data_IF_015251857819
#
_entry.id   IF_015251857819
#
_cell.length_a   1.000
_cell.length_b   1.000
_cell.length_c   1.000
_cell.angle_alpha   90.00
_cell.angle_beta   90.00
_cell.angle_gamma   90.00
#
_symmetry.space_group_name_H-M   'P 1'
#
loop_
_entity.id
_entity.type
_entity.pdbx_description
1 polymer ?
#
# COMPACT_ATOMS: atom_id res chain seq x y z
N UNK A 1 10.42 -10.56 -36.21
CA UNK A 1 9.61 -9.75 -36.24
C UNK A 1 9.02 -10.30 -34.51
N UNK A 2 9.43 -9.41 -34.15
CA UNK A 2 9.30 -8.49 -33.13
C UNK A 2 7.51 -8.76 -31.92
N UNK A 3 7.93 -9.11 -30.80
CA UNK A 3 6.68 -9.07 -29.80
C UNK A 3 7.54 -8.17 -28.81
N UNK A 4 7.48 -6.71 -29.51
CA UNK A 4 8.27 -5.93 -28.53
C UNK A 4 6.79 -5.18 -28.02
N UNK A 5 5.63 -5.51 -27.30
CA UNK A 5 4.65 -4.48 -26.85
C UNK A 5 4.37 -5.26 -25.49
N UNK A 6 4.94 -3.64 -24.78
CA UNK A 6 4.01 -3.59 -23.53
C UNK A 6 4.17 -4.23 -22.19
N UNK A 7 5.15 -4.74 -21.66
CA UNK A 7 5.70 -4.06 -20.53
C UNK A 7 5.83 -2.25 -20.92
N UNK A 8 4.46 -1.42 -20.82
CA UNK A 8 4.90 -0.27 -20.16
C UNK A 8 5.13 -0.61 -18.86
N UNK A 9 5.96 0.12 -18.28
CA UNK A 9 6.80 0.34 -17.03
C UNK A 9 5.34 0.42 -15.96
N UNK A 10 5.07 0.11 -15.85
CA UNK A 10 3.72 -0.26 -14.76
C UNK A 10 4.17 1.13 -13.49
N UNK A 11 3.59 2.50 -14.22
CA UNK A 11 4.24 3.52 -13.48
C UNK A 11 3.33 3.73 -11.92
N UNK A 12 3.66 3.91 -11.32
CA UNK A 12 2.96 4.10 -9.72
C UNK A 12 2.31 5.56 -9.90
N UNK A 13 1.29 6.04 -9.89
CA UNK A 13 0.66 6.95 -9.59
C UNK A 13 -0.18 7.00 -8.27
N UNK A 14 -0.16 8.34 -7.87
CA UNK A 14 -1.25 8.32 -6.19
C UNK A 14 -2.42 8.16 -6.74
N UNK A 15 -3.24 7.45 -5.42
CA UNK A 15 -4.15 7.18 -5.13
C UNK A 15 -4.81 7.42 -3.72
N UNK A 16 -6.08 7.50 -3.41
CA UNK A 16 -6.43 7.38 -1.69
C UNK A 16 -7.34 5.93 -1.83
N UNK A 17 -7.06 5.30 -0.91
CA UNK A 17 -7.68 3.88 -0.79
C UNK A 17 -8.18 4.04 0.72
N UNK A 18 -9.60 3.14 0.68
CA UNK A 18 -10.05 3.08 1.73
C UNK A 18 -10.21 1.74 2.11
N UNK A 19 -10.97 1.02 3.10
CA UNK A 19 -11.12 -0.68 3.57
C UNK A 19 -12.36 -0.78 4.31
N UNK A 20 -13.34 -1.98 4.24
CA UNK A 20 -14.18 -2.13 5.15
C UNK A 20 -14.38 -2.15 6.81
N UNK A 21 -12.73 -2.76 7.05
CA UNK A 21 -11.91 -2.41 7.72
C UNK A 21 -11.52 -1.25 8.72
N UNK A 22 -11.89 0.21 8.18
CA UNK A 22 -11.18 1.38 8.49
C UNK A 22 -12.45 2.02 8.42
N UNK A 23 -12.61 3.14 9.26
CA UNK A 23 -13.20 4.22 9.56
C UNK A 23 -14.25 4.83 8.19
N UNK A 24 -15.57 4.84 8.02
CA UNK A 24 -16.09 5.28 6.81
C UNK A 24 -15.44 6.40 6.07
N UNK A 25 -14.69 7.56 7.73
CA UNK A 25 -14.71 8.73 6.87
C UNK A 25 -13.04 8.63 6.56
N UNK A 26 -12.54 7.51 6.44
CA UNK A 26 -10.98 7.30 6.54
C UNK A 26 -10.59 7.36 5.28
N UNK A 27 -9.45 7.45 4.23
CA UNK A 27 -9.25 7.56 3.27
C UNK A 27 -7.68 7.64 3.62
N UNK A 28 -6.74 6.77 2.97
CA UNK A 28 -4.93 7.02 3.22
C UNK A 28 -4.27 6.89 2.08
N UNK A 29 -3.66 8.09 1.52
CA UNK A 29 -2.76 8.54 0.29
C UNK A 29 -1.60 6.83 0.45
N UNK A 30 -1.57 6.11 -1.45
CA UNK A 30 -1.06 5.42 -1.34
C UNK A 30 -0.36 5.50 -3.27
N UNK A 31 0.35 4.65 -3.86
CA UNK A 31 0.49 4.74 -4.90
C UNK A 31 0.30 3.35 -5.49
N UNK A 32 -0.26 3.47 -6.92
CA UNK A 32 -0.76 1.97 -7.32
C UNK A 32 -0.22 2.00 -8.70
N UNK A 33 0.00 1.22 -9.25
CA UNK A 33 0.62 0.53 -10.63
C UNK A 33 -0.59 0.42 -11.52
N UNK A 34 -1.82 -0.38 -11.11
CA UNK A 34 -2.82 -0.48 -11.87
C UNK A 34 -2.57 -1.96 -11.93
N UNK A 35 -2.24 -2.53 -11.59
CA UNK A 35 -1.94 -4.15 -10.72
C UNK A 35 -3.01 -4.29 -9.36
N UNK A 36 -4.20 -5.21 -9.82
CA UNK A 36 -4.64 -5.86 -8.92
C UNK A 36 -4.74 -7.19 -7.84
N UNK A 37 -5.29 -7.44 -7.14
CA UNK A 37 -5.39 -9.05 -6.06
C UNK A 37 -7.02 -9.26 -6.23
N UNK A 38 -7.45 -10.23 -7.06
CA UNK A 38 -9.19 -10.57 -7.45
C UNK A 38 -9.57 -9.29 -7.57
N UNK A 39 -9.17 -8.72 -8.35
CA UNK A 39 -9.99 -7.30 -8.46
C UNK A 39 -10.21 -5.99 -7.35
N UNK A 40 -9.61 -6.34 -6.74
CA UNK A 40 -8.80 -5.15 -5.52
C UNK A 40 -7.70 -4.24 -5.63
N UNK A 41 -7.96 -3.07 -5.56
CA UNK A 41 -6.69 -2.22 -5.10
C UNK A 41 -5.54 -3.19 -4.97
N UNK A 42 -4.05 -2.93 -4.93
CA UNK A 42 -2.96 -3.22 -4.41
C UNK A 42 -2.19 -1.91 -4.33
N UNK A 43 -2.76 -1.63 -2.97
CA UNK A 43 -1.61 0.18 -1.93
C UNK A 43 -0.45 -0.09 -2.08
N UNK A 44 0.79 0.69 -2.49
CA UNK A 44 2.04 1.00 -1.75
C UNK A 44 2.04 1.79 -0.97
N UNK A 45 2.33 2.27 0.16
CA UNK A 45 2.35 3.01 1.09
C UNK A 45 3.29 3.89 1.72
N UNK A 46 3.38 5.14 1.98
CA UNK A 46 4.71 5.86 2.19
C UNK A 46 4.95 5.51 3.79
N UNK A 47 6.34 5.71 4.17
CA UNK A 47 6.10 5.68 6.07
C UNK A 47 5.07 6.94 6.46
N UNK A 48 4.73 7.86 5.96
CA UNK A 48 3.77 8.91 7.09
C UNK A 48 2.30 8.36 6.67
N UNK A 49 2.14 7.31 5.48
CA UNK A 49 0.77 7.46 5.51
C UNK A 49 0.54 5.67 6.01
N UNK A 50 1.58 5.36 6.21
CA UNK A 50 1.31 3.30 6.60
C UNK A 50 1.44 3.96 8.49
N UNK A 51 2.35 4.99 8.91
CA UNK A 51 2.08 5.55 10.40
C UNK A 51 1.07 6.02 10.73
N UNK A 52 0.04 6.34 9.73
CA UNK A 52 -1.57 6.77 9.57
C UNK A 52 -2.61 6.00 9.77
N UNK A 53 -2.26 4.97 8.94
CA UNK A 53 -2.75 3.31 9.39
C UNK A 53 -2.55 2.74 10.68
N UNK A 54 -1.76 2.92 11.32
CA UNK A 54 -1.10 2.23 12.85
C UNK A 54 -2.11 3.17 13.45
N UNK A 55 -2.91 4.38 13.30
CA UNK A 55 -4.06 5.10 14.32
C UNK A 55 -5.41 4.10 14.27
N UNK A 56 -5.99 4.19 13.09
CA UNK A 56 -6.57 3.29 12.61
C UNK A 56 -6.93 1.98 12.64
N UNK A 57 -5.91 1.25 12.69
CA UNK A 57 -5.16 -0.38 12.79
C UNK A 57 -4.61 -0.53 13.84
N UNK A 58 -5.39 -1.01 14.97
CA UNK A 58 -4.95 -1.65 16.08
C UNK A 58 -3.93 -2.91 15.81
N UNK A 59 -3.69 -3.46 14.88
CA UNK A 59 -3.02 -4.80 14.74
C UNK A 59 -2.13 -4.25 14.40
N UNK A 60 -1.39 -3.08 13.68
CA UNK A 60 -0.10 -2.56 12.65
C UNK A 60 0.94 -1.71 13.59
N UNK A 61 1.28 -1.96 14.07
CA UNK A 61 2.38 -1.52 14.56
C UNK A 61 3.48 -1.13 13.56
N UNK A 62 4.34 0.32 14.26
CA UNK A 62 5.44 1.00 13.51
C UNK A 62 6.39 0.31 14.32
N UNK A 63 7.58 -0.11 13.70
CA UNK A 63 9.08 -0.88 14.54
C UNK A 63 10.15 0.60 13.58
N UNK A 64 10.48 1.45 14.75
CA UNK A 64 11.90 2.38 14.77
C UNK A 64 12.93 1.86 14.04
N UNK A 65 13.46 0.48 14.85
CA UNK A 65 14.81 -0.02 14.96
C UNK A 65 14.95 -0.55 13.53
N UNK A 66 14.33 -0.76 12.58
CA UNK A 66 14.61 -1.27 10.92
C UNK A 66 13.95 -0.60 10.65
N UNK A 67 12.68 0.20 10.57
CA UNK A 67 11.68 1.03 9.98
C UNK A 67 10.46 0.37 9.08
N UNK A 68 10.05 -0.42 9.92
CA UNK A 68 9.40 -1.91 9.20
C UNK A 68 7.90 -1.36 10.17
N UNK A 69 7.09 -2.38 9.36
CA UNK A 69 5.67 -2.86 10.45
C UNK A 69 5.80 -3.92 10.37
N UNK A 70 5.08 -4.10 11.95
CA UNK A 70 4.49 -5.72 12.53
C UNK A 70 2.94 -5.90 12.38
N UNK A 71 2.28 -6.45 11.47
CA UNK A 71 1.13 -6.22 11.24
C UNK A 71 0.47 -7.69 12.20
N UNK A 72 -0.07 -7.83 13.06
CA UNK A 72 -0.50 -9.00 14.44
C UNK A 72 -1.70 -9.58 13.76
N UNK A 73 -1.98 -10.60 13.13
CA UNK A 73 -3.31 -11.03 12.78
C UNK A 73 -3.39 -12.24 13.15
N UNK A 74 -4.33 -11.98 14.18
CA UNK A 74 -4.41 -13.80 14.95
C UNK A 74 -3.44 -13.73 16.35
N UNK A 75 -3.14 -15.29 16.23
CA UNK A 75 -1.82 -15.55 16.32
C UNK A 75 -0.40 -15.61 15.84
N UNK A 76 -0.31 -14.79 14.85
CA UNK A 76 1.03 -14.73 13.76
C UNK A 76 1.11 -12.77 13.71
N UNK A 77 2.22 -12.91 13.56
CA UNK A 77 3.04 -11.45 13.33
C UNK A 77 3.41 -11.53 12.01
N UNK A 78 3.70 -10.61 11.43
CA UNK A 78 3.82 -10.25 10.06
C UNK A 78 5.20 -9.07 9.39
N UNK A 79 5.93 -9.22 9.60
CA UNK A 79 7.08 -8.11 9.20
C UNK A 79 6.95 -7.68 7.77
N UNK A 80 6.39 -6.54 7.74
CA UNK A 80 6.58 -5.75 6.17
C UNK A 80 7.51 -4.61 6.33
N UNK A 81 8.51 -4.92 5.31
CA UNK A 81 9.40 -4.00 5.11
C UNK A 81 9.34 -3.36 3.76
N UNK A 82 9.60 -1.77 4.20
CA UNK A 82 9.73 -0.98 2.52
C UNK A 82 10.64 -1.05 1.62
N UNK A 83 10.51 -1.41 0.50
CA UNK A 83 11.41 -1.70 -0.41
C UNK A 83 11.56 -0.39 -1.63
N UNK A 84 12.11 -0.10 -2.14
CA UNK A 84 12.22 1.08 -2.85
C UNK A 84 11.60 0.65 -4.01
N UNK A 85 10.96 2.13 -4.97
CA UNK A 85 10.12 1.66 -6.04
C UNK A 85 10.10 2.90 -6.71
N UNK A 86 10.04 3.42 -7.69
CA UNK A 86 10.34 4.43 -9.00
C UNK A 86 9.14 4.92 -9.38
N UNK A 87 8.73 6.22 -8.63
CA UNK A 87 7.57 7.23 -8.88
C UNK A 87 7.71 7.92 -9.75
N UNK A 88 7.41 8.53 -10.53
CA UNK A 88 7.75 9.64 -11.09
C UNK A 88 8.68 10.22 -11.89
N UNK A 89 9.80 9.36 -11.90
CA UNK A 89 11.56 9.43 -11.57
C UNK A 89 12.37 9.48 -10.59
N UNK A 90 11.42 9.88 -9.29
CA UNK A 90 12.17 9.55 -7.95
C UNK A 90 11.76 8.23 -7.32
N UNK A 91 12.85 7.89 -6.46
CA UNK A 91 13.10 6.71 -5.53
C UNK A 91 12.19 6.70 -4.68
N UNK A 92 11.07 5.94 -3.74
CA UNK A 92 10.48 6.49 -2.95
C UNK A 92 10.45 4.32 -2.24
N UNK A 93 10.65 4.77 -0.75
CA UNK A 93 10.41 3.62 0.00
C UNK A 93 9.04 3.51 0.16
N UNK A 94 8.25 2.58 -0.06
CA UNK A 94 6.93 2.15 -0.21
C UNK A 94 6.77 0.67 0.99
N UNK A 95 5.53 0.40 1.44
CA UNK A 95 5.21 -0.72 2.20
C UNK A 95 3.89 -1.00 1.86
N UNK A 96 3.87 -2.53 1.69
CA UNK A 96 3.21 -2.86 0.86
C UNK A 96 2.33 -3.80 2.65
N UNK A 97 1.16 -3.00 2.89
CA UNK A 97 0.52 -3.05 3.83
C UNK A 97 -0.77 -3.69 3.38
N UNK A 98 -1.29 -5.23 3.82
CA UNK A 98 -2.29 -5.86 3.60
C UNK A 98 -2.40 -5.74 1.39
N UNK A 99 -1.13 -6.10 0.89
CA UNK A 99 -1.31 -6.82 -0.51
C UNK A 99 -2.30 -7.09 -0.77
N UNK A 100 -3.21 -8.40 -0.39
CA UNK A 100 -3.84 -9.69 -0.06
C UNK A 100 -5.51 -9.45 0.37
N UNK A 101 -5.14 -7.65 0.61
CA UNK A 101 -6.77 -7.28 1.18
C UNK A 101 -7.74 -6.17 0.62
N UNK A 102 -8.88 -6.49 0.74
CA UNK A 102 -10.08 -6.06 -0.35
C UNK A 102 -9.61 -4.44 -0.13
N UNK A 103 -9.00 -3.51 -0.22
CA UNK A 103 -8.67 -2.22 -0.62
C UNK A 103 -9.38 -1.83 -2.04
N UNK A 104 -9.84 -0.65 -1.83
CA UNK A 104 -10.70 -0.14 -2.83
C UNK A 104 -10.56 1.50 -3.15
N UNK A 105 -10.46 1.90 -4.05
CA UNK A 105 -10.22 3.42 -4.66
C UNK A 105 -11.07 4.06 -3.35
N UNK A 106 -10.50 4.96 -2.78
CA UNK A 106 -11.49 6.28 -1.97
C UNK A 106 -12.06 6.81 -3.55
N UNK A 107 -13.56 7.16 -3.48
CA UNK A 107 -13.99 7.93 -4.28
C UNK A 107 -13.83 9.38 -3.83
N UNK A 108 -13.82 10.53 -4.63
CA UNK A 108 -13.40 11.98 -4.16
C UNK A 108 -14.72 12.19 -3.53
N UNK A 109 -14.73 12.30 -2.65
CA UNK A 109 -16.17 12.94 -1.88
C UNK A 109 -16.12 14.53 -1.95
#
# INVERSE_FOLDING_TARGET
MQDLHVFASLEYRPVRVAGDWLPDDFAVDAYWNGVGWNGFVVPLFTLASAQQLCKSMPTLEFVASDSSFLLSEGHDAVSIQGKPYRVGGAELMLYAIGDSWCWRHAESI
#
